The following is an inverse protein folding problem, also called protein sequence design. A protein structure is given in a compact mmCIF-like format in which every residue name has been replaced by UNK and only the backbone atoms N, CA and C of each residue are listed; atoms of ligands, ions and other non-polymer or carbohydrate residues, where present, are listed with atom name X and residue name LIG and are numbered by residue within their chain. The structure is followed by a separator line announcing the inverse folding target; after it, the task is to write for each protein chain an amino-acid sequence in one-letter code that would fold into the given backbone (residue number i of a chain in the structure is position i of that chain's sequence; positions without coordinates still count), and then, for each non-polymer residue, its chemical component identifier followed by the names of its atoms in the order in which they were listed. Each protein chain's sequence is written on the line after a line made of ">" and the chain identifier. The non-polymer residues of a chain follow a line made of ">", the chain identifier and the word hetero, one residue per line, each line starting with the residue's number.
data_IF_479417538067
#
_entry.id   IF_479417538067
#
_cell.length_a   1.000
_cell.length_b   1.000
_cell.length_c   1.000
_cell.angle_alpha   90.00
_cell.angle_beta   90.00
_cell.angle_gamma   90.00
#
_symmetry.space_group_name_H-M   'P 1'
#
loop_
_entity.id
_entity.type
_entity.pdbx_description
1 polymer ?
#
# COMPACT_ATOMS: atom_id res chain seq x y z
N UNK A 1 1.43 21.11 -1.55
CA UNK A 1 0.67 20.17 -2.10
C UNK A 1 1.63 19.09 -1.67
N UNK A 2 0.89 17.85 -0.91
CA UNK A 2 1.29 16.88 -0.08
C UNK A 2 2.72 16.62 -1.03
N UNK A 3 3.53 16.32 -0.20
CA UNK A 3 4.91 15.51 -0.85
C UNK A 3 4.22 14.24 -1.02
N UNK A 4 3.67 13.54 -0.27
CA UNK A 4 3.73 12.02 -0.72
C UNK A 4 1.86 11.53 -0.60
N UNK A 5 1.54 10.88 -1.31
CA UNK A 5 -0.33 9.97 -1.22
C UNK A 5 0.51 8.95 -0.16
N UNK A 6 -0.30 9.21 1.10
CA UNK A 6 -0.08 7.65 2.00
C UNK A 6 -1.87 7.57 1.97
N UNK A 7 -1.85 6.29 1.10
CA UNK A 7 -3.07 5.17 1.02
C UNK A 7 -2.77 4.37 2.23
N UNK A 8 -4.03 4.39 3.25
CA UNK A 8 -3.63 3.19 4.09
C UNK A 8 -5.72 3.18 5.05
N UNK A 9 -5.65 2.61 5.99
CA UNK A 9 -7.36 2.58 6.39
C UNK A 9 -6.51 2.99 8.01
N UNK A 10 -7.74 3.49 8.82
CA UNK A 10 -7.34 4.32 9.85
C UNK A 10 -7.57 3.31 11.25
N UNK A 11 -8.25 2.01 10.44
CA UNK A 11 -8.54 0.56 11.54
C UNK A 11 -6.84 0.17 11.98
N UNK A 12 -6.40 0.18 10.80
CA UNK A 12 -4.58 -0.76 10.85
C UNK A 12 -3.77 0.11 11.68
N UNK A 13 -3.76 -1.51 12.72
CA UNK A 13 -2.02 -0.87 13.64
C UNK A 13 -0.93 -0.53 12.39
N UNK A 14 -0.40 -1.02 11.71
CA UNK A 14 0.49 -0.46 10.72
C UNK A 14 0.72 0.73 10.06
N UNK A 15 -0.43 0.68 9.63
CA UNK A 15 -0.83 2.49 9.30
C UNK A 15 -1.27 3.29 9.93
N UNK A 16 -1.39 3.37 11.45
CA UNK A 16 -1.38 4.09 12.66
C UNK A 16 0.44 4.50 12.85
N UNK A 17 1.40 3.57 12.82
CA UNK A 17 2.63 3.35 13.29
C UNK A 17 3.08 4.27 12.07
N UNK A 18 3.28 3.66 10.99
CA UNK A 18 3.18 4.56 9.49
C UNK A 18 3.02 6.45 9.54
N UNK A 19 1.83 6.32 9.95
CA UNK A 19 1.80 8.09 10.16
C UNK A 19 2.13 8.79 11.46
N UNK A 20 1.66 7.87 12.46
CA UNK A 20 3.18 8.80 13.75
C UNK A 20 4.50 9.02 13.36
N UNK A 21 4.97 7.77 12.16
CA UNK A 21 6.78 7.92 11.76
C UNK A 21 6.29 9.49 11.08
N UNK A 22 5.48 9.80 9.87
CA UNK A 22 5.63 10.38 9.01
C UNK A 22 5.29 12.01 9.82
N UNK A 23 4.57 12.11 10.78
CA UNK A 23 3.92 13.49 11.57
C UNK A 23 5.46 13.34 12.53
N UNK A 24 5.97 12.87 13.06
CA UNK A 24 7.27 12.61 14.10
C UNK A 24 8.27 13.34 12.96
N UNK A 25 8.56 13.17 11.70
CA UNK A 25 9.50 13.68 10.87
C UNK A 25 9.21 14.82 10.03
N UNK A 26 8.10 15.09 10.05
CA UNK A 26 7.14 16.77 9.43
C UNK A 26 7.37 16.60 8.29
N UNK A 27 7.25 15.04 7.62
CA UNK A 27 6.76 15.08 6.41
C UNK A 27 4.97 15.37 6.08
N UNK A 28 5.18 16.09 4.61
CA UNK A 28 3.78 16.53 4.43
C UNK A 28 3.25 15.24 3.57
N UNK A 29 1.74 14.70 3.90
CA UNK A 29 1.29 13.87 3.44
C UNK A 29 -0.26 13.81 3.69
N UNK A 30 -0.66 13.38 2.11
CA UNK A 30 -1.84 13.31 2.20
C UNK A 30 -2.88 12.09 2.88
N UNK A 31 -3.69 11.45 3.68
CA UNK A 31 -3.88 10.80 4.01
C UNK A 31 -5.26 10.26 3.18
N UNK A 32 -4.97 9.00 2.29
CA UNK A 32 -6.07 8.77 1.62
C UNK A 32 -6.76 7.44 1.75
N UNK A 33 -7.88 6.91 1.99
CA UNK A 33 -8.60 6.04 2.57
C UNK A 33 -8.53 4.79 1.24
N UNK A 34 -7.93 3.90 1.48
CA UNK A 34 -7.83 2.73 -0.08
C UNK A 34 -8.82 2.29 -0.37
N UNK A 35 -9.56 2.33 0.46
CA UNK A 35 -11.44 1.68 0.52
C UNK A 35 -11.98 2.51 -0.38
N UNK A 36 -11.61 4.30 -0.54
CA UNK A 36 -12.62 4.78 -1.30
C UNK A 36 -11.99 5.17 -2.40
N UNK A 37 -10.65 5.33 -2.49
CA UNK A 37 -9.86 5.56 -3.65
C UNK A 37 -8.41 5.32 -3.58
N UNK A 38 -8.74 4.28 -4.57
CA UNK A 38 -7.45 3.06 -4.84
C UNK A 38 -6.17 3.77 -5.33
N UNK A 39 -5.04 3.22 -5.14
CA UNK A 39 -3.77 3.94 -5.49
C UNK A 39 -3.80 3.79 -6.96
N UNK A 40 -2.62 4.63 -7.58
CA UNK A 40 -3.00 4.30 -9.27
C UNK A 40 -2.56 2.75 -9.54
N UNK A 41 -3.30 2.93 -10.84
CA UNK A 41 -3.48 1.20 -11.42
C UNK A 41 -1.85 0.63 -11.01
N UNK A 42 -1.19 1.56 -12.33
CA UNK A 42 0.15 1.25 -12.56
C UNK A 42 1.07 0.95 -10.97
N UNK A 43 0.85 1.63 -10.03
CA UNK A 43 1.55 0.93 -8.68
C UNK A 43 1.00 -0.05 -8.24
N UNK A 44 -0.30 -0.44 -7.98
CA UNK A 44 -0.71 -1.77 -8.18
C UNK A 44 0.02 -2.38 -9.17
N UNK A 45 -0.25 -2.73 -10.11
CA UNK A 45 0.47 -3.68 -10.80
C UNK A 45 1.55 -3.55 -10.79
N UNK A 46 2.53 -2.85 -10.69
CA UNK A 46 3.80 -2.94 -10.11
C UNK A 46 4.29 -3.34 -8.62
N UNK A 47 3.32 -3.63 -7.59
CA UNK A 47 3.54 -3.83 -6.37
C UNK A 47 3.20 -5.28 -6.46
N UNK A 48 2.51 -5.39 -7.50
CA UNK A 48 1.86 -7.37 -7.66
C UNK A 48 2.86 -7.89 -8.70
N UNK A 49 3.74 -7.28 -9.39
CA UNK A 49 4.43 -7.64 -10.29
C UNK A 49 6.16 -8.08 -9.32
N UNK A 50 6.13 -7.31 -8.76
CA UNK A 50 7.35 -7.34 -7.90
C UNK A 50 7.75 -7.90 -6.71
N UNK A 51 6.20 -8.38 -6.04
CA UNK A 51 5.85 -9.02 -4.51
C UNK A 51 5.30 -10.31 -5.17
N UNK A 52 4.34 -10.42 -5.72
CA UNK A 52 3.60 -11.64 -5.99
C UNK A 52 2.07 -11.43 -4.84
N UNK A 53 1.89 -12.64 -4.72
CA UNK A 53 1.13 -12.88 -3.33
C UNK A 53 1.92 -11.98 -2.32
N UNK A 54 3.26 -11.35 -2.36
CA UNK A 54 3.78 -10.71 -0.66
C UNK A 54 3.28 -9.14 -1.04
N UNK A 55 2.09 -8.83 -2.45
CA UNK A 55 1.34 -7.42 -2.24
C UNK A 55 0.43 -7.89 -1.89
N UNK A 56 -0.26 -8.98 -1.43
CA UNK A 56 -1.29 -9.12 -0.80
C UNK A 56 -1.09 -9.62 0.78
N UNK A 57 -2.64 -8.88 1.71
CA UNK A 57 -2.88 -8.91 2.78
C UNK A 57 -2.90 -10.41 3.45
N UNK A 58 -1.56 -11.17 3.83
CA UNK A 58 -1.63 -12.52 4.24
C UNK A 58 -2.61 -12.89 5.09
N UNK A 59 -3.01 -12.04 5.96
CA UNK A 59 -4.50 -12.24 6.96
C UNK A 59 -5.35 -11.97 6.27
N UNK A 60 -5.60 -11.98 4.80
CA UNK A 60 -7.47 -12.06 4.31
C UNK A 60 -7.75 -13.34 4.00
N UNK A 61 -8.64 -13.55 4.29
CA UNK A 61 -9.38 -14.60 3.98
C UNK A 61 -9.59 -15.54 2.50
N UNK A 62 -9.20 -15.02 1.69
CA UNK A 62 -9.66 -15.13 0.35
C UNK A 62 -7.55 -15.40 -0.36
N UNK A 63 -6.83 -14.75 0.86
CA UNK A 63 -5.24 -14.77 0.90
C UNK A 63 -4.92 -16.59 0.57
N UNK A 64 -5.55 -17.27 0.81
CA UNK A 64 -4.91 -18.69 1.04
C UNK A 64 -5.85 -19.46 -0.81
N UNK A 65 -6.89 -18.97 -1.25
CA UNK A 65 -7.14 -18.86 -2.34
C UNK A 65 -5.95 -18.74 -3.77
N UNK A 66 -5.68 -16.99 -3.08
CA UNK A 66 -5.21 -15.98 -3.99
C UNK A 66 -3.72 -16.41 -4.32
N UNK A 67 -3.00 -16.73 -3.41
CA UNK A 67 -1.53 -16.88 -3.13
C UNK A 67 -1.23 -17.52 -4.10
N UNK A 68 -1.82 -18.47 -4.40
CA UNK A 68 -0.76 -19.52 -6.33
C UNK A 68 -1.38 -18.91 -7.09
N UNK A 69 -2.75 -17.44 -7.37
CA UNK A 69 -3.24 -17.41 -8.96
C UNK A 69 -1.86 -16.09 -9.49
N UNK A 70 -2.43 -15.79 -10.31
CA UNK A 70 -1.38 -15.11 -11.20
C UNK A 70 -1.32 -13.28 -11.13
N UNK A 71 -0.77 -12.34 -11.81
CA UNK A 71 -1.24 -11.35 -11.57
C UNK A 71 -2.35 -10.27 -12.22
N UNK A 72 -3.34 -10.75 -13.27
CA UNK A 72 -4.26 -10.46 -13.63
C UNK A 72 -5.04 -10.95 -13.11
N UNK A 73 -5.49 -12.12 -12.13
CA UNK A 73 -6.23 -12.57 -11.27
C UNK A 73 -6.32 -11.66 -10.01
N UNK A 74 -4.95 -11.59 -9.55
CA UNK A 74 -4.68 -10.47 -8.15
C UNK A 74 -5.32 -9.24 -8.39
N UNK A 75 -4.64 -8.70 -9.61
CA UNK A 75 -5.43 -7.19 -10.28
C UNK A 75 -6.89 -7.31 -9.97
N UNK A 76 -7.42 -7.78 -10.58
CA UNK A 76 -9.37 -8.20 -10.61
C UNK A 76 -9.91 -7.92 -9.33
N UNK A 77 -9.13 -8.83 -8.15
CA UNK A 77 -9.71 -9.04 -7.08
C UNK A 77 -9.30 -8.03 -6.20
N UNK A 78 -8.03 -7.24 -6.45
CA UNK A 78 -8.03 -5.68 -5.69
C UNK A 78 -8.81 -5.16 -5.91
N UNK A 79 -9.33 -4.91 -7.53
CA UNK A 79 -10.17 -3.70 -7.57
C UNK A 79 -12.23 -4.12 -7.03
N UNK A 80 -11.77 -5.25 -6.88
CA UNK A 80 -13.18 -5.99 -6.63
C UNK A 80 -13.72 -5.68 -5.23
N UNK A 81 -12.31 -6.25 -4.49
CA UNK A 81 -11.86 -5.56 -2.90
C UNK A 81 -10.75 -5.33 -2.34
N UNK A 82 -10.48 -3.76 -2.25
CA UNK A 82 -9.19 -2.99 -2.00
C UNK A 82 -8.75 -3.67 -0.74
N UNK A 83 -9.96 -4.44 0.07
CA UNK A 83 -9.04 -4.88 1.51
C UNK A 83 -8.01 -6.17 1.27
N UNK A 84 -7.57 -6.71 0.13
CA UNK A 84 -7.35 -7.78 -0.34
C UNK A 84 -5.95 -6.85 -0.43
N UNK A 85 -5.30 -5.64 -0.44
CA UNK A 85 -4.26 -5.02 -0.73
C UNK A 85 -3.31 -5.43 0.52
N UNK A 86 -1.77 -5.33 0.15
CA UNK A 86 -1.42 -4.94 1.68
C UNK A 86 -1.07 -3.68 1.86
N UNK A 87 -0.89 -2.73 3.40
CA UNK A 87 -0.94 -1.70 3.09
C UNK A 87 0.34 -1.37 4.31
N UNK A 88 0.22 -0.51 4.92
CA UNK A 88 -0.14 0.90 4.06
C UNK A 88 1.41 0.97 2.59
N UNK A 89 0.79 1.82 1.63
CA UNK A 89 1.07 2.01 0.61
C UNK A 89 1.48 3.49 0.40
N UNK A 90 2.48 4.21 0.12
CA UNK A 90 2.80 5.34 0.01
C UNK A 90 3.46 5.61 -1.09
N UNK A 91 2.80 6.65 -2.26
CA UNK A 91 3.52 7.21 -3.82
C UNK A 91 3.82 8.59 -3.76
N UNK A 92 4.55 8.62 -4.45
CA UNK A 92 5.23 10.03 -4.96
C UNK A 92 4.99 10.74 -5.84
N UNK A 93 4.86 12.27 -5.99
CA UNK A 93 4.63 13.20 -7.01
C UNK A 93 5.57 12.46 -8.40
N UNK A 94 6.44 11.84 -8.48
CA UNK A 94 7.53 11.92 -9.09
C UNK A 94 7.40 10.07 -10.21
N UNK A 95 6.30 9.27 -9.07
CA UNK A 95 6.04 8.02 -9.46
C UNK A 95 6.62 7.00 -8.64
N UNK A 96 7.60 7.69 -7.51
CA UNK A 96 8.37 6.46 -6.83
C UNK A 96 6.91 6.18 -5.86
N UNK A 97 7.19 4.79 -5.69
CA UNK A 97 5.75 3.95 -4.14
C UNK A 97 6.93 2.84 -3.41
N UNK A 98 6.20 2.89 -2.43
CA UNK A 98 6.74 1.86 -1.26
C UNK A 98 5.22 1.71 -0.52
N UNK A 99 5.49 -0.21 -0.62
CA UNK A 99 4.30 -1.31 0.30
C UNK A 99 4.82 -1.62 1.35
N UNK A 100 4.34 -1.39 2.39
CA UNK A 100 4.59 -1.92 3.78
C UNK A 100 5.06 -0.56 4.49
N UNK A 101 4.90 -0.81 6.06
CA UNK A 101 5.91 -0.08 6.56
C UNK A 101 6.93 -0.94 7.65
N UNK A 102 8.65 -0.80 7.52
CA UNK A 102 9.34 -0.95 8.08
C UNK A 102 10.67 0.11 7.96
N UNK A 103 12.12 -0.34 8.59
CA UNK A 103 13.15 0.14 8.97
C UNK A 103 13.70 0.93 7.58
N UNK A 104 13.40 0.52 6.26
CA UNK A 104 13.39 1.01 4.94
C UNK A 104 13.20 2.19 4.97
N UNK A 105 12.26 3.22 5.40
CA UNK A 105 11.53 3.85 5.73
C UNK A 105 12.92 5.43 5.93
N UNK A 106 13.72 4.86 6.64
CA UNK A 106 14.45 6.11 6.93
C UNK A 106 15.13 6.42 5.90
N UNK A 107 16.14 5.23 5.07
CA UNK A 107 16.80 5.41 3.17
C UNK A 107 15.58 6.08 2.24
N UNK A 108 14.44 5.76 2.65
CA UNK A 108 13.28 6.16 1.80
C UNK A 108 13.51 7.87 1.85
N UNK A 109 13.08 8.84 2.96
CA UNK A 109 13.09 10.33 3.54
C UNK A 109 14.59 10.58 3.46
N UNK A 110 15.19 10.08 3.62
CA UNK A 110 16.78 10.87 3.89
C UNK A 110 16.73 11.45 2.75
#
# INVERSE_FOLDING_TARGET
>A
MPTVNFYCKKTCKSCQKAQRWLDERGVDYRFIDYTKQLPPREVIEAALRERGAGALRKRHRRFKELKDAGPEVWLREVEADPNLLGRPILVWPDGRWVMGFGPDWEDLFA
#
